data_IF_517285164435
#
_entry.id   IF_517285164435
#
_cell.length_a   1.000
_cell.length_b   1.000
_cell.length_c   1.000
_cell.angle_alpha   90.00
_cell.angle_beta   90.00
_cell.angle_gamma   90.00
#
_symmetry.space_group_name_H-M   'P 1'
#
loop_
_entity.id
_entity.type
_entity.pdbx_description
1 polymer ?
#
# COMPACT_ATOMS: atom_id res chain seq x y z
N UNK A 1 -3.43 15.55 40.57
CA UNK A 1 -2.88 15.87 38.73
C UNK A 1 -3.36 16.94 38.11
N UNK A 2 -2.79 17.65 37.92
CA UNK A 2 -3.00 19.19 37.02
C UNK A 2 -4.10 18.80 36.12
N UNK A 3 -5.56 19.10 35.44
CA UNK A 3 -6.53 19.10 34.92
C UNK A 3 -5.72 19.20 33.44
N UNK A 4 -5.24 20.14 32.94
CA UNK A 4 -4.25 20.25 31.85
C UNK A 4 -3.08 19.04 31.71
N UNK A 5 -2.67 18.55 32.65
CA UNK A 5 -1.93 17.17 32.25
C UNK A 5 -2.61 16.37 31.49
N UNK A 6 -3.67 16.18 32.18
CA UNK A 6 -4.15 14.81 32.05
C UNK A 6 -5.20 15.07 30.73
N UNK A 7 -5.29 16.00 30.10
CA UNK A 7 -5.89 16.23 28.99
C UNK A 7 -5.19 15.87 27.76
N UNK A 8 -3.53 16.52 27.89
CA UNK A 8 -2.41 16.58 27.11
C UNK A 8 -2.04 14.58 27.04
N UNK A 9 -2.31 13.91 27.56
CA UNK A 9 -1.87 12.70 28.29
C UNK A 9 -2.82 11.95 26.74
N UNK A 10 -4.58 12.30 26.89
CA UNK A 10 -5.25 11.98 26.11
C UNK A 10 -5.06 11.96 24.73
N UNK A 11 -4.73 13.89 24.66
CA UNK A 11 -4.36 14.00 23.35
C UNK A 11 -3.35 13.38 22.52
N UNK A 12 -2.05 13.09 23.58
CA UNK A 12 -1.26 12.15 23.02
C UNK A 12 -1.45 10.28 22.71
N UNK A 13 -2.27 9.96 23.61
CA UNK A 13 -3.15 8.86 23.01
C UNK A 13 -3.66 8.90 22.02
N UNK A 14 -4.36 9.76 21.61
CA UNK A 14 -5.39 9.89 20.62
C UNK A 14 -4.68 10.10 19.11
N UNK A 15 -3.31 10.57 19.05
CA UNK A 15 -2.61 10.76 18.32
C UNK A 15 -1.71 9.60 17.79
N UNK A 16 -1.31 8.96 18.90
CA UNK A 16 -0.43 7.24 19.15
C UNK A 16 -1.29 6.67 18.30
N UNK A 17 -2.61 6.43 18.37
CA UNK A 17 -3.21 5.63 17.93
C UNK A 17 -3.98 5.86 16.78
N UNK A 18 -3.63 7.25 16.00
CA UNK A 18 -3.78 7.68 14.72
C UNK A 18 -2.42 7.18 13.95
N UNK A 19 -1.61 7.44 14.45
CA UNK A 19 -0.51 7.02 14.03
C UNK A 19 -0.15 5.29 13.52
N UNK A 20 -0.77 4.87 14.80
CA UNK A 20 -0.29 3.39 14.41
C UNK A 20 -1.22 2.95 13.38
N UNK A 21 -2.29 3.14 13.25
CA UNK A 21 -3.68 2.90 12.45
C UNK A 21 -3.29 3.36 10.97
N UNK A 22 -2.59 4.83 10.66
CA UNK A 22 -1.74 4.75 9.44
C UNK A 22 -1.03 4.02 8.90
N UNK A 23 0.08 3.55 10.17
CA UNK A 23 0.77 2.46 9.78
C UNK A 23 0.07 1.30 8.84
N UNK A 24 -0.84 0.68 9.15
CA UNK A 24 -1.31 -0.09 8.69
C UNK A 24 -1.75 -0.01 7.60
N UNK A 25 -2.38 1.43 6.98
CA UNK A 25 -3.42 1.60 6.32
C UNK A 25 -2.12 1.70 5.16
N UNK A 26 -1.30 2.73 5.63
CA UNK A 26 0.45 2.82 4.40
C UNK A 26 0.70 1.57 3.70
N UNK A 27 0.90 0.54 4.79
CA UNK A 27 1.39 -0.96 4.37
C UNK A 27 0.82 -1.47 3.27
N UNK A 28 -1.01 -1.35 3.67
CA UNK A 28 -1.73 -2.42 2.73
C UNK A 28 -1.79 -1.60 1.88
N UNK A 29 -1.35 -0.20 0.91
CA UNK A 29 -1.31 0.55 -0.23
C UNK A 29 -0.03 0.29 -0.61
N UNK A 30 1.03 -0.26 0.42
CA UNK A 30 2.15 -0.77 -0.47
C UNK A 30 1.80 -2.53 -1.27
N UNK A 31 1.12 -2.85 -0.54
CA UNK A 31 0.84 -4.34 -0.56
C UNK A 31 -0.08 -4.33 -1.57
N UNK A 32 -0.98 -3.63 -1.78
CA UNK A 32 -2.09 -3.81 -2.78
C UNK A 32 -0.94 -3.25 -4.14
N UNK A 33 -0.45 -2.51 -4.08
CA UNK A 33 0.35 -2.03 -5.43
C UNK A 33 1.74 -2.70 -5.88
N UNK A 34 2.05 -3.12 -4.35
CA UNK A 34 2.99 -4.50 -5.49
C UNK A 34 1.88 -5.47 -5.35
N UNK A 35 1.03 -5.81 -5.20
CA UNK A 35 0.26 -7.26 -5.92
C UNK A 35 -0.04 -6.94 -7.41
N UNK A 36 -1.05 -5.70 -7.27
CA UNK A 36 -1.54 -5.40 -9.00
C UNK A 36 0.02 -5.38 -10.08
N UNK A 37 1.19 -4.35 -9.18
CA UNK A 37 2.33 -4.76 -10.38
C UNK A 37 2.33 -5.91 -11.21
N UNK A 38 2.64 -7.07 -9.81
CA UNK A 38 3.36 -8.38 -10.23
C UNK A 38 2.24 -9.09 -10.51
N UNK A 39 0.58 -8.73 -11.06
CA UNK A 39 -0.42 -9.34 -11.25
C UNK A 39 0.01 -8.55 -13.37
N UNK A 40 0.27 -7.59 -13.34
CA UNK A 40 0.47 -6.69 -14.69
C UNK A 40 1.95 -7.35 -15.27
N UNK A 41 3.17 -7.64 -14.17
CA UNK A 41 4.19 -8.08 -14.48
C UNK A 41 3.75 -9.92 -15.77
N UNK A 42 2.87 -10.92 -14.63
CA UNK A 42 2.73 -12.15 -15.15
C UNK A 42 1.90 -11.93 -16.59
N UNK A 43 1.30 -11.00 -16.61
CA UNK A 43 0.18 -10.96 -17.59
C UNK A 43 1.41 -10.61 -19.12
N UNK A 44 2.45 -9.82 -18.65
CA UNK A 44 3.07 -9.41 -19.72
C UNK A 44 4.21 -10.40 -20.16
N UNK A 45 4.59 -11.11 -19.50
CA UNK A 45 5.65 -12.12 -19.30
C UNK A 45 4.39 -13.24 -20.39
N UNK A 46 3.41 -13.71 -19.51
CA UNK A 46 2.27 -14.70 -20.56
C UNK A 46 1.87 -14.07 -21.69
N UNK A 47 2.04 -12.45 -22.13
CA UNK A 47 2.19 -12.52 -23.49
C UNK A 47 3.12 -12.47 -24.30
N UNK A 48 4.56 -12.41 -24.29
CA UNK A 48 5.91 -12.49 -24.11
C UNK A 48 6.03 -14.20 -24.75
N UNK A 49 5.47 -14.81 -23.66
CA UNK A 49 5.55 -16.41 -23.87
C UNK A 49 4.53 -16.99 -25.27
N UNK A 50 3.45 -16.11 -25.67
CA UNK A 50 2.04 -16.98 -26.67
C UNK A 50 2.59 -15.89 -27.65
N UNK A 51 3.43 -14.85 -27.78
CA UNK A 51 3.99 -13.92 -29.10
C UNK A 51 4.89 -14.67 -29.66
N UNK A 52 5.63 -15.01 -28.48
CA UNK A 52 6.92 -16.14 -29.24
C UNK A 52 6.17 -17.49 -29.85
N UNK A 53 5.52 -18.49 -29.27
CA UNK A 53 5.43 -19.14 -29.77
C UNK A 53 4.38 -19.36 -30.61
N UNK A 54 3.38 -17.90 -31.19
CA UNK A 54 2.76 -17.48 -32.26
C UNK A 54 3.71 -17.24 -33.36
N UNK A 55 4.92 -16.76 -33.56
CA UNK A 55 5.59 -16.38 -34.17
C UNK A 55 6.39 -17.47 -34.77
N UNK A 56 7.09 -18.18 -33.57
CA UNK A 56 7.67 -19.65 -34.16
C UNK A 56 6.31 -20.66 -34.87
N UNK A 57 5.42 -20.75 -34.58
CA UNK A 57 4.45 -21.95 -34.80
C UNK A 57 4.14 -20.91 -36.65
N UNK A 58 3.89 -19.86 -36.72
CA UNK A 58 3.41 -19.12 -38.17
C UNK A 58 4.74 -19.04 -39.05
N UNK A 59 6.15 -19.00 -38.36
CA UNK A 59 6.71 -19.58 -39.87
C UNK A 59 7.01 -21.08 -39.98
N UNK A 60 6.79 -21.74 -38.81
CA UNK A 60 6.72 -23.18 -39.33
C UNK A 60 5.44 -23.54 -40.33
N UNK A 61 4.67 -22.87 -40.60
CA UNK A 61 3.60 -23.12 -41.62
C UNK A 61 4.22 -23.28 -42.87
N UNK A 62 5.55 -23.06 -43.18
CA UNK A 62 5.86 -22.73 -44.24
C UNK A 62 6.49 -23.88 -44.69
N UNK A 63 6.51 -25.57 -43.79
CA UNK A 63 7.05 -26.28 -43.83
C UNK A 63 6.13 -27.30 -44.26
N UNK A 64 6.17 -28.37 -44.88
CA UNK A 64 5.48 -29.77 -45.55
C UNK A 64 4.24 -30.28 -44.07
N UNK A 65 4.49 -29.95 -43.24
CA UNK A 65 4.48 -30.49 -41.99
C UNK A 65 3.49 -30.03 -40.53
N UNK A 66 3.50 -28.04 -41.33
CA UNK A 66 2.71 -27.43 -40.43
C UNK A 66 1.54 -26.68 -40.10
N UNK A 67 0.74 -28.12 -40.72
CA UNK A 67 -1.03 -27.57 -40.40
C UNK A 67 -0.74 -27.15 -38.42
N UNK A 68 -0.48 -28.25 -37.44
CA UNK A 68 -0.80 -28.23 -36.45
C UNK A 68 0.05 -26.98 -35.39
N UNK A 69 0.91 -26.73 -36.46
CA UNK A 69 1.95 -25.73 -36.06
C UNK A 69 0.91 -24.28 -36.11
N UNK A 70 0.55 -24.44 -37.44
CA UNK A 70 -0.19 -23.29 -37.80
C UNK A 70 -1.59 -23.05 -36.35
N UNK A 71 -2.34 -24.45 -35.88
CA UNK A 71 -3.46 -24.51 -35.49
C UNK A 71 -3.17 -23.83 -33.77
N UNK A 72 -2.06 -24.09 -33.45
CA UNK A 72 -1.10 -23.55 -31.54
C UNK A 72 -0.99 -21.88 -32.27
N UNK A 73 -0.54 -21.68 -33.01
CA UNK A 73 -0.12 -20.04 -33.77
C UNK A 73 -1.19 -19.72 -33.35
N UNK A 74 -2.44 -19.68 -34.21
CA UNK A 74 -3.73 -19.57 -33.96
C UNK A 74 -4.30 -19.23 -32.43
N UNK A 75 -3.93 -20.03 -32.04
CA UNK A 75 -4.86 -20.32 -30.80
C UNK A 75 -3.84 -18.96 -29.69
N UNK A 76 -2.37 -19.50 -29.72
CA UNK A 76 -1.49 -18.20 -28.82
C UNK A 76 -2.01 -17.22 -29.35
N UNK A 77 -2.39 -16.15 -30.18
CA UNK A 77 -2.46 -15.48 -30.84
C UNK A 77 -3.53 -14.77 -30.72
N UNK A 78 -4.33 -15.82 -30.73
CA UNK A 78 -5.79 -15.25 -30.03
C UNK A 78 -6.02 -15.21 -28.59
N UNK A 79 -5.58 -15.56 -27.84
CA UNK A 79 -4.82 -15.85 -26.25
C UNK A 79 -4.76 -14.42 -25.76
N UNK A 80 -3.07 -14.06 -26.73
CA UNK A 80 -2.28 -12.83 -26.78
C UNK A 80 -3.13 -12.07 -26.52
N UNK A 81 -3.67 -11.89 -27.90
CA UNK A 81 -4.50 -10.37 -27.92
C UNK A 81 -5.73 -10.40 -26.86
N UNK A 82 -6.84 -11.34 -26.47
CA UNK A 82 -7.59 -11.34 -25.19
C UNK A 82 -6.66 -10.57 -24.22
N UNK A 83 -5.49 -11.20 -23.68
CA UNK A 83 -4.34 -10.65 -22.88
C UNK A 83 -4.36 -8.99 -22.72
N UNK A 84 -4.40 -8.77 -23.73
CA UNK A 84 -3.98 -7.10 -24.41
C UNK A 84 -5.07 -6.44 -24.44
N UNK A 85 -6.29 -6.63 -25.04
CA UNK A 85 -7.23 -6.24 -24.29
C UNK A 85 -7.35 -6.23 -22.72
N UNK A 86 -8.04 -6.79 -22.38
CA UNK A 86 -7.86 -7.37 -20.43
C UNK A 86 -7.43 -6.18 -19.88
N UNK A 87 -5.49 -6.04 -20.36
CA UNK A 87 -4.28 -5.33 -19.81
C UNK A 87 -4.76 -3.76 -19.66
N UNK A 88 -5.28 -3.72 -20.94
CA UNK A 88 -5.52 -2.44 -21.81
C UNK A 88 -6.85 -2.04 -20.48
N UNK A 89 -7.86 -2.24 -20.38
CA UNK A 89 -8.71 -2.31 -19.60
C UNK A 89 -9.03 -1.97 -18.29
N UNK A 90 -7.55 -2.85 -17.88
CA UNK A 90 -7.49 -3.09 -16.25
C UNK A 90 -6.59 -2.25 -16.06
N UNK A 91 -5.70 -1.12 -16.61
CA UNK A 91 -4.82 -0.10 -16.52
C UNK A 91 -3.99 -0.63 -15.09
N UNK A 92 -3.49 -1.51 -14.73
CA UNK A 92 -3.02 -2.11 -13.48
C UNK A 92 -2.08 -1.54 -13.50
N UNK A 93 -1.02 -0.53 -14.23
CA UNK A 93 0.04 0.33 -13.90
C UNK A 93 -0.56 1.28 -13.29
N UNK A 94 -1.57 2.38 -13.86
CA UNK A 94 -1.76 3.25 -13.30
C UNK A 94 -2.48 2.93 -12.05
N UNK A 95 -3.44 1.92 -11.62
CA UNK A 95 -3.84 1.74 -10.32
C UNK A 95 -2.61 1.28 -9.38
N UNK A 96 -1.63 0.28 -9.92
CA UNK A 96 -0.56 0.16 -9.17
C UNK A 96 0.22 1.52 -8.66
N UNK A 97 0.17 2.72 -9.47
CA UNK A 97 0.64 3.79 -9.37
C UNK A 97 0.17 4.75 -8.46
N UNK A 98 -0.97 4.65 -8.36
CA UNK A 98 -2.64 5.37 -7.44
C UNK A 98 -2.35 4.30 -6.11
N UNK A 99 -1.99 3.17 -5.84
CA UNK A 99 -1.76 3.03 -4.46
C UNK A 99 -0.10 3.40 -3.97
N UNK A 100 0.77 3.40 -4.65
CA UNK A 100 1.61 3.93 -4.69
C UNK A 100 1.84 5.70 -4.09
N UNK A 101 1.17 5.90 -4.53
CA UNK A 101 0.81 7.51 -4.34
C UNK A 101 -0.17 7.63 -3.01
N UNK A 102 -0.89 6.66 -2.96
CA UNK A 102 -1.67 6.83 -1.88
C UNK A 102 -0.81 6.38 -0.28
N UNK A 103 0.21 5.59 -0.47
CA UNK A 103 1.19 5.02 0.99
C UNK A 103 2.06 6.34 0.94
N UNK A 104 2.86 6.95 -0.23
CA UNK A 104 3.46 8.14 -0.18
C UNK A 104 2.91 9.03 0.54
N UNK A 105 1.36 9.64 0.42
CA UNK A 105 0.74 10.75 0.91
C UNK A 105 0.77 10.27 2.48
N UNK A 106 -0.15 9.19 2.83
CA UNK A 106 -0.38 8.66 3.80
C UNK A 106 0.94 8.32 4.90
N UNK A 107 2.35 8.02 4.23
CA UNK A 107 3.90 8.59 4.83
C UNK A 107 4.31 10.12 5.25
N UNK A 108 4.07 11.03 4.37
CA UNK A 108 3.92 12.35 4.39
C UNK A 108 3.08 12.86 5.79
N UNK A 109 1.93 12.28 6.18
CA UNK A 109 1.04 12.54 6.92
C UNK A 109 1.55 11.92 8.17
N UNK A 110 2.03 10.94 8.09
CA UNK A 110 2.85 9.99 9.26
C UNK A 110 4.06 10.72 9.95
N UNK A 111 4.53 11.09 8.89
CA UNK A 111 6.29 12.17 9.51
C UNK A 111 5.44 13.68 10.01
N UNK A 112 4.58 14.17 9.73
CA UNK A 112 4.19 15.14 10.29
C UNK A 112 3.65 14.90 11.93
N UNK A 113 3.13 13.91 11.58
CA UNK A 113 2.49 13.55 13.17
C UNK A 113 3.05 13.20 13.81
N UNK A 114 4.52 12.51 13.56
CA UNK A 114 5.42 12.13 14.56
C UNK A 114 6.23 13.68 14.95
N UNK A 115 6.30 14.73 14.10
CA UNK A 115 6.92 15.66 14.24
C UNK A 115 6.09 16.70 15.24
N UNK A 116 4.65 16.50 15.09
CA UNK A 116 3.70 17.11 16.43
C UNK A 116 4.23 16.29 17.43
N UNK A 117 4.64 15.41 17.53
CA UNK A 117 4.38 14.02 18.80
C UNK A 117 5.97 14.90 19.08
N UNK A 118 6.89 15.22 18.71
CA UNK A 118 8.04 15.69 19.04
C UNK A 118 8.29 16.70 19.94
N UNK A 119 7.58 17.53 19.13
CA UNK A 119 6.82 18.93 19.62
C UNK A 119 6.47 19.07 21.03
N UNK A 120 5.40 17.94 21.18
CA UNK A 120 3.70 17.93 22.30
C UNK A 120 4.21 18.44 23.45
N UNK A 121 5.11 18.62 24.24
CA UNK A 121 5.93 18.52 25.24
C UNK A 121 5.77 20.67 25.00
N UNK A 122 6.40 20.93 24.03
CA UNK A 122 6.72 22.38 23.96
C UNK A 122 5.26 22.89 24.23
N UNK A 123 4.29 22.64 23.06
CA UNK A 123 3.26 22.61 22.62
C UNK A 123 1.63 22.70 23.80
N UNK A 124 1.39 24.92 23.77
CA UNK A 124 -0.22 24.14 24.57
C UNK A 124 -1.30 23.61 24.27
N UNK A 125 -2.11 23.02 24.77
CA UNK A 125 -3.33 21.96 24.52
C UNK A 125 -4.27 22.77 23.85
N UNK A 126 -4.39 24.32 22.99
CA UNK A 126 -4.92 24.37 21.97
C UNK A 126 -4.30 24.62 20.75
N UNK A 127 -2.62 24.68 20.99
CA UNK A 127 -1.87 24.79 19.51
C UNK A 127 -1.71 23.31 18.75
N UNK A 128 -1.97 22.45 19.94
CA UNK A 128 -1.97 21.09 20.04
C UNK A 128 -3.24 20.45 18.96
N UNK A 129 -4.32 20.47 19.53
CA UNK A 129 -5.69 20.20 19.17
C UNK A 129 -5.75 21.16 17.61
N UNK A 130 -5.16 21.92 17.17
CA UNK A 130 -5.32 22.80 16.31
C UNK A 130 -4.51 22.61 15.01
N UNK A 131 -3.13 21.71 15.49
CA UNK A 131 -2.22 21.51 14.56
C UNK A 131 -2.89 19.45 14.25
N UNK A 132 -3.32 18.71 15.23
CA UNK A 132 -4.11 17.97 14.64
C UNK A 132 -5.43 17.96 13.84
N UNK A 133 -5.96 18.84 13.96
CA UNK A 133 -7.17 18.97 13.28
C UNK A 133 -6.96 19.33 11.68
N UNK A 134 -6.04 20.41 11.93
CA UNK A 134 -5.49 20.02 10.36
C UNK A 134 -4.74 18.86 9.76
N UNK A 135 -4.11 18.55 10.06
CA UNK A 135 -3.29 17.07 9.95
C UNK A 135 -4.56 16.03 9.39
N UNK A 136 -5.39 16.03 10.15
CA UNK A 136 -6.57 14.88 9.76
C UNK A 136 -7.39 15.61 8.62
N UNK A 137 -7.95 16.69 8.84
CA UNK A 137 -8.46 17.52 7.60
C UNK A 137 -7.40 16.86 5.99
N UNK A 138 -6.48 17.22 6.40
CA UNK A 138 -5.06 16.44 4.89
C UNK A 138 -5.21 15.17 4.85
N UNK A 139 -5.54 14.14 6.22
CA UNK A 139 -5.58 12.81 5.75
C UNK A 139 -6.97 12.59 5.28
N UNK A 140 -8.04 13.17 5.72
CA UNK A 140 -9.26 12.82 4.66
C UNK A 140 -9.31 13.29 3.42
N UNK A 141 -8.51 13.86 3.17
CA UNK A 141 -8.61 14.38 1.55
C UNK A 141 -7.54 13.35 0.54
N UNK A 142 -6.24 12.52 1.35
CA UNK A 142 -5.80 11.47 1.13
C UNK A 142 -6.73 10.60 0.65
N UNK A 143 -7.56 9.87 2.37
CA UNK A 143 -8.33 8.66 2.02
C UNK A 143 -9.37 8.99 1.17
N UNK A 144 -9.90 10.17 0.94
CA UNK A 144 -11.01 10.30 -0.39
C UNK A 144 -10.33 10.02 -1.75
N UNK A 145 -9.36 10.63 -2.29
CA UNK A 145 -8.56 10.08 -3.06
C UNK A 145 -7.39 8.47 -3.46
N UNK A 146 -7.56 7.60 -2.71
CA UNK A 146 -6.98 6.24 -2.26
C UNK A 146 -7.82 5.39 -3.08
N UNK A 147 -7.28 4.78 -3.71
CA UNK A 147 -8.08 3.53 -4.34
C UNK A 147 -8.24 2.69 -3.16
N UNK A 148 -9.40 1.63 -3.54
CA UNK A 148 -9.88 0.45 -2.57
C UNK A 148 -9.23 -0.39 -2.42
N UNK A 149 -8.96 -0.58 -1.17
CA UNK A 149 -7.85 -1.98 -0.96
C UNK A 149 -9.12 -3.23 -0.17
N UNK A 150 -8.35 -4.74 0.15
CA UNK A 150 -9.14 -5.44 -0.03
C UNK A 150 -8.31 -6.55 1.41
N UNK A 151 -9.40 -7.37 1.92
CA UNK A 151 -8.91 -7.88 2.82
C UNK A 151 -7.80 -9.11 2.62
N UNK A 152 -7.47 -8.95 1.94
CA UNK A 152 -6.33 -10.14 1.66
C UNK A 152 -4.80 -9.25 1.67
N UNK A 153 -5.26 -7.99 1.02
CA UNK A 153 -4.18 -7.23 1.11
C UNK A 153 -3.59 -6.96 2.52
N UNK A 154 -5.13 -6.43 3.01
CA UNK A 154 -4.68 -5.78 4.77
C UNK A 154 -4.29 -6.90 5.70
N UNK A 155 -4.85 -8.10 5.44
CA UNK A 155 -4.21 -9.43 6.16
C UNK A 155 -2.56 -9.35 5.70
N UNK A 156 -2.22 -9.25 4.83
CA UNK A 156 -0.88 -9.77 4.29
C UNK A 156 -0.20 -8.17 4.53
N UNK A 157 -0.19 -6.98 4.22
CA UNK A 157 0.22 -6.27 5.46
C UNK A 157 0.19 -5.84 6.74
N UNK A 158 -0.63 -6.45 7.87
CA UNK A 158 -0.56 -7.23 8.98
C UNK A 158 0.65 -8.02 8.99
N UNK A 159 0.81 -9.35 8.36
CA UNK A 159 2.07 -10.20 8.33
C UNK A 159 3.16 -9.57 8.51
N UNK A 160 3.42 -8.53 7.32
CA UNK A 160 4.43 -8.24 7.07
C UNK A 160 4.89 -7.50 8.05
N UNK A 161 3.87 -6.09 8.81
CA UNK A 161 4.32 -5.94 9.70
C UNK A 161 4.85 -6.32 10.96
N UNK A 162 4.62 -7.46 11.13
CA UNK A 162 4.41 -8.44 12.40
C UNK A 162 5.80 -9.17 12.20
N UNK A 163 6.32 -9.57 10.91
CA UNK A 163 7.46 -10.09 10.54
C UNK A 163 8.77 -9.32 10.45
N UNK A 164 8.08 -7.96 10.07
CA UNK A 164 8.82 -7.25 10.27
C UNK A 164 9.78 -6.03 11.50
N UNK A 165 8.68 -6.15 12.17
CA UNK A 165 9.11 -5.11 13.63
C UNK A 165 9.64 -6.97 14.84
N UNK A 166 9.34 -8.09 14.59
CA UNK A 166 9.50 -8.98 15.04
C UNK A 166 9.26 -9.04 16.72
N UNK A 167 7.73 -9.55 16.28
CA UNK A 167 6.43 -10.01 17.72
C UNK A 167 6.32 -8.77 18.28
N UNK A 168 4.64 -8.29 17.62
CA UNK A 168 3.61 -7.86 18.67
C UNK A 168 2.28 -7.88 18.70
N UNK A 169 2.17 -8.71 19.52
CA UNK A 169 0.78 -9.42 19.65
C UNK A 169 0.57 -9.52 21.49
N UNK A 170 1.15 -8.00 22.43
CA UNK A 170 1.29 -7.95 23.42
C UNK A 170 0.63 -6.24 23.72
N UNK A 171 0.39 -6.45 24.61
CA UNK A 171 0.42 -4.65 25.14
C UNK A 171 1.23 -3.73 25.33
N UNK A 172 1.37 -3.41 24.10
CA UNK A 172 2.46 -2.00 23.60
C UNK A 172 2.89 -1.99 22.56
N UNK A 173 1.34 -2.69 21.36
CA UNK A 173 1.82 -2.57 19.99
C UNK A 173 2.09 -0.94 19.16
N UNK A 174 1.41 0.09 19.68
CA UNK A 174 1.61 1.31 19.17
C UNK A 174 2.84 1.97 19.69
N UNK A 175 3.47 1.03 20.88
CA UNK A 175 5.26 1.87 21.61
C UNK A 175 5.97 1.17 20.02
N UNK A 176 5.73 -0.16 19.86
CA UNK A 176 6.39 -0.76 19.21
C UNK A 176 6.49 -0.12 17.47
N UNK A 177 5.67 0.30 16.88
CA UNK A 177 5.06 1.22 15.70
C UNK A 177 5.74 2.61 15.58
N UNK A 178 5.83 3.31 16.95
CA UNK A 178 6.68 4.45 16.87
C UNK A 178 7.92 4.35 16.97
N UNK A 179 8.77 5.27 16.39
CA UNK A 179 10.17 6.19 16.52
C UNK A 179 10.73 5.46 18.27
N UNK A 180 11.75 5.04 18.29
CA UNK A 180 12.13 4.60 19.84
C UNK A 180 12.30 5.76 20.48
N UNK A 181 12.44 7.07 20.03
CA UNK A 181 12.68 8.02 20.96
C UNK A 181 10.93 8.57 21.51
N UNK A 182 9.86 8.29 21.13
CA UNK A 182 8.22 8.72 20.99
C UNK A 182 8.21 7.61 21.89
N UNK A 183 8.49 6.30 22.25
CA UNK A 183 8.45 5.25 22.93
C UNK A 183 8.38 5.33 24.29
N UNK A 184 7.45 5.17 25.55
CA UNK A 184 7.29 5.87 26.99
C UNK A 184 7.56 7.30 27.21
N UNK A 185 7.00 7.95 26.38
CA UNK A 185 7.33 9.41 27.00
C UNK A 185 5.83 9.81 28.15
N UNK A 186 4.67 8.98 27.90
CA UNK A 186 3.37 8.96 28.71
C UNK A 186 3.12 7.98 29.87
N UNK A 187 3.49 7.03 29.88
CA UNK A 187 3.08 5.30 30.49
C UNK A 187 3.59 5.75 32.05
N UNK A 188 3.65 6.65 32.72
CA UNK A 188 3.48 6.94 34.08
C UNK A 188 2.27 8.36 34.69
#
# INVERSE_FOLDING_TARGET
MDENHEYKKRLWSQLTEAYAKEVYSRETQNVAANSTKKLGDRISIAQIVLTSVATVGFISTLLPSGYVAAIVATACSAVALALNLYSRGAKLSEESAAHVKASNDLWAFEQRLVSLLTDFEELDPGAICAKRDQLFDELDAVYRSAPRTNERQYEKAKKMLKENQAQSFTDGEIDSLLPENLRWKYKS
#
